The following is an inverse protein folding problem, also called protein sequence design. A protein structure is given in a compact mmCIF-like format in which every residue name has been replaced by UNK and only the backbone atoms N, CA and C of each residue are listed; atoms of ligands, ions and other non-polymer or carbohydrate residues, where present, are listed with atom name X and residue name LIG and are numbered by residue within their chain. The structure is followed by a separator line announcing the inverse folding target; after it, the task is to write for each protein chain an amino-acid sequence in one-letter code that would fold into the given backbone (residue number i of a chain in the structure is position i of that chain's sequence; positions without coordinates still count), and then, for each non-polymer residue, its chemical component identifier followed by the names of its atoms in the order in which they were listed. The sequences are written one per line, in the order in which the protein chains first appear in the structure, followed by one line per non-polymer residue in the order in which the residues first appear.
data_IF_487930692260
#
_entry.id   IF_487930692260
#
_cell.length_a   1.000
_cell.length_b   1.000
_cell.length_c   1.000
_cell.angle_alpha   90.00
_cell.angle_beta   90.00
_cell.angle_gamma   90.00
#
_symmetry.space_group_name_H-M   'P 1'
#
loop_
_entity.id
_entity.type
_entity.pdbx_description
1 polymer ?
#
# COMPACT_ATOMS: atom_id res chain seq x y z
N UNK A 1 -20.46 1.54 -7.47
CA UNK A 1 -19.26 2.03 -6.55
C UNK A 1 -20.11 2.42 -5.39
N UNK A 2 -19.41 2.64 -4.52
CA UNK A 2 -20.57 3.41 -3.20
C UNK A 2 -19.09 4.24 -2.81
N UNK A 3 -19.17 5.56 -2.39
CA UNK A 3 -18.05 6.13 -1.70
C UNK A 3 -18.54 7.09 -0.59
N UNK A 4 -18.28 7.44 0.18
CA UNK A 4 -18.31 8.15 1.18
C UNK A 4 -17.25 8.30 2.58
N UNK A 5 -17.63 9.47 3.54
CA UNK A 5 -16.61 9.54 4.49
C UNK A 5 -16.71 9.32 6.01
N UNK A 6 -16.18 8.24 6.26
CA UNK A 6 -16.48 7.29 7.34
C UNK A 6 -15.97 7.87 8.55
N UNK A 7 -15.50 8.80 8.67
CA UNK A 7 -14.53 9.65 9.62
C UNK A 7 -14.10 10.90 9.40
N UNK A 8 -14.42 12.21 10.35
CA UNK A 8 -14.00 13.10 10.63
C UNK A 8 -12.69 13.64 11.78
N UNK A 9 -11.70 14.13 11.16
CA UNK A 9 -10.70 14.34 12.28
C UNK A 9 -10.32 15.63 11.88
N UNK A 10 -9.58 16.28 13.07
CA UNK A 10 -9.15 17.78 13.08
C UNK A 10 -8.66 18.19 11.68
N UNK A 11 -7.81 17.62 11.32
CA UNK A 11 -6.84 17.74 9.96
C UNK A 11 -6.59 16.66 8.86
N UNK A 12 -7.50 15.72 9.28
CA UNK A 12 -8.15 14.54 7.69
C UNK A 12 -9.10 14.15 8.15
N UNK A 13 -9.60 13.59 6.79
CA UNK A 13 -10.91 12.60 6.86
C UNK A 13 -10.56 11.63 6.42
N UNK A 14 -11.40 10.14 6.29
CA UNK A 14 -11.50 9.08 6.02
C UNK A 14 -12.37 9.20 4.98
N UNK A 15 -12.10 7.96 3.88
CA UNK A 15 -13.02 8.10 2.46
C UNK A 15 -13.21 6.72 2.96
N UNK A 16 -14.05 5.99 2.59
CA UNK A 16 -14.48 4.41 2.41
C UNK A 16 -15.32 4.26 1.22
N UNK A 17 -14.47 3.38 0.59
CA UNK A 17 -15.05 2.98 -1.54
C UNK A 17 -15.30 1.66 -0.84
N UNK A 18 -16.66 1.27 -1.57
CA UNK A 18 -17.24 -0.24 -2.18
C UNK A 18 -17.01 -0.41 -3.44
N UNK A 19 -16.71 -1.47 -3.75
CA UNK A 19 -17.09 -1.95 -5.48
C UNK A 19 -18.34 -3.14 -5.52
N UNK A 20 -19.13 -2.84 -6.00
CA UNK A 20 -20.43 -3.97 -5.81
C UNK A 20 -20.89 -4.54 -7.12
N UNK A 21 -21.34 -5.69 -7.28
CA UNK A 21 -21.68 -6.20 -8.32
C UNK A 21 -23.17 -6.59 -7.85
N UNK A 22 -24.38 -6.69 -8.78
CA UNK A 22 -25.55 -7.33 -8.20
C UNK A 22 -25.87 -7.69 -7.30
N UNK A 23 -26.22 -7.52 -5.59
CA UNK A 23 -26.12 -8.48 -4.39
C UNK A 23 -24.89 -8.56 -3.78
N UNK A 24 -23.56 -8.17 -4.27
CA UNK A 24 -22.62 -8.48 -3.62
C UNK A 24 -21.61 -7.41 -3.94
N UNK A 25 -21.00 -7.10 -2.47
CA UNK A 25 -19.51 -6.30 -2.43
C UNK A 25 -18.65 -7.26 -3.04
N UNK A 26 -17.63 -6.91 -3.78
CA UNK A 26 -16.34 -7.40 -4.48
C UNK A 26 -15.41 -6.78 -4.21
N UNK A 27 -15.65 -5.57 -3.35
CA UNK A 27 -13.90 -5.24 -2.86
C UNK A 27 -14.38 -4.05 -1.96
N UNK A 28 -13.39 -3.61 -1.17
CA UNK A 28 -13.50 -2.76 0.03
C UNK A 28 -12.19 -1.49 0.25
N UNK A 29 -12.32 -0.31 -0.05
CA UNK A 29 -11.18 0.31 0.10
C UNK A 29 -11.31 1.98 1.13
N UNK A 30 -10.13 2.14 2.32
CA UNK A 30 -10.37 3.08 2.81
C UNK A 30 -9.22 4.29 2.51
N UNK A 31 -9.20 5.10 2.51
CA UNK A 31 -7.89 6.45 2.49
C UNK A 31 -8.58 7.26 3.34
N UNK A 32 -6.97 7.57 4.24
CA UNK A 32 -7.54 8.94 5.26
C UNK A 32 -6.26 10.06 4.33
N UNK A 33 -7.07 11.27 4.03
CA UNK A 33 -6.53 12.48 3.42
C UNK A 33 -6.06 13.08 4.65
N UNK A 34 -5.03 13.99 4.63
CA UNK A 34 -4.69 14.49 5.83
C UNK A 34 -4.59 16.24 4.74
N UNK A 35 -5.31 17.06 5.13
CA UNK A 35 -5.39 19.04 4.74
C UNK A 35 -4.27 19.33 5.71
N UNK A 36 -3.14 19.50 4.64
CA UNK A 36 -1.69 20.03 5.20
C UNK A 36 -0.90 21.18 4.38
N UNK A 37 -0.12 21.95 4.89
CA UNK A 37 1.39 22.72 3.92
C UNK A 37 2.47 22.07 4.29
N UNK A 38 3.28 22.95 3.70
CA UNK A 38 4.80 22.46 3.62
C UNK A 38 4.83 22.79 5.59
N UNK A 39 4.43 23.47 6.29
CA UNK A 39 4.45 23.49 7.52
C UNK A 39 4.04 22.65 8.75
N UNK A 40 3.19 20.90 7.82
CA UNK A 40 2.47 20.25 8.59
C UNK A 40 0.95 20.83 8.58
N UNK A 41 0.01 19.44 9.11
CA UNK A 41 -1.09 19.41 8.95
C UNK A 41 -2.07 20.37 9.75
N UNK A 42 -3.57 20.99 8.52
CA UNK A 42 -3.82 22.31 8.99
C UNK A 42 -5.11 22.05 9.38
N UNK A 43 -6.16 22.36 10.44
CA UNK A 43 -7.20 22.10 10.95
C UNK A 43 -7.70 22.37 9.39
N UNK A 44 -8.69 21.37 9.49
CA UNK A 44 -10.49 21.16 8.20
C UNK A 44 -11.15 22.54 8.45
N UNK A 45 -11.35 23.29 7.23
CA UNK A 45 -12.23 24.68 6.83
C UNK A 45 -13.69 24.34 7.48
N UNK A 46 -14.09 24.93 8.07
CA UNK A 46 -15.56 24.36 8.76
C UNK A 46 -16.93 23.93 7.15
N UNK A 47 -16.67 24.94 6.42
CA UNK A 47 -17.16 24.60 4.77
C UNK A 47 -16.92 23.50 4.72
N UNK A 48 -15.39 22.79 4.79
CA UNK A 48 -15.16 21.44 4.13
C UNK A 48 -15.69 20.65 5.21
N UNK A 49 -15.65 20.76 6.27
CA UNK A 49 -16.29 19.79 7.48
C UNK A 49 -17.97 19.42 7.43
N UNK A 50 -18.52 20.67 6.72
CA UNK A 50 -20.09 20.55 6.31
C UNK A 50 -20.31 19.91 5.36
N UNK A 51 -19.61 20.26 4.29
CA UNK A 51 -19.51 19.77 3.20
C UNK A 51 -19.16 17.72 3.57
N UNK A 52 -17.94 17.46 3.95
CA UNK A 52 -17.57 16.12 4.42
C UNK A 52 -18.63 15.44 5.36
N UNK A 53 -19.71 16.08 6.19
CA UNK A 53 -20.70 15.92 6.74
C UNK A 53 -22.21 15.46 5.47
N UNK A 54 -22.60 15.99 4.59
CA UNK A 54 -23.58 15.61 3.66
C UNK A 54 -22.92 14.58 3.23
N UNK A 55 -21.75 14.10 2.80
CA UNK A 55 -21.43 12.84 2.53
C UNK A 55 -21.00 11.43 3.28
N UNK A 56 -21.53 11.68 4.53
CA UNK A 56 -21.15 10.82 5.61
C UNK A 56 -21.42 9.46 5.32
N UNK A 57 -21.05 8.22 5.74
CA UNK A 57 -21.60 7.16 5.98
C UNK A 57 -21.51 6.25 6.88
N UNK A 58 -22.25 5.31 7.46
CA UNK A 58 -21.70 4.46 8.69
C UNK A 58 -20.78 3.57 8.19
N UNK A 59 -19.70 4.00 9.26
CA UNK A 59 -18.90 2.66 9.44
C UNK A 59 -17.12 3.05 8.44
N UNK A 60 -16.05 2.07 9.26
CA UNK A 60 -15.01 2.02 8.54
C UNK A 60 -14.12 1.50 9.41
N UNK A 61 -13.31 0.27 8.70
CA UNK A 61 -12.41 -0.53 10.02
C UNK A 61 -11.27 0.12 10.16
N UNK A 62 -11.02 -0.11 11.02
CA UNK A 62 -9.34 0.21 11.35
C UNK A 62 -8.68 0.34 10.63
N UNK A 63 -7.58 1.78 10.38
CA UNK A 63 -6.61 1.22 9.26
C UNK A 63 -5.67 0.27 9.45
N UNK A 64 -5.00 -0.10 8.65
CA UNK A 64 -3.71 -0.78 8.65
C UNK A 64 -2.92 -0.39 9.99
N UNK A 65 -2.54 -1.14 11.12
CA UNK A 65 -1.39 -0.93 12.18
C UNK A 65 -0.68 -0.08 11.92
N UNK A 66 -0.26 0.57 12.74
CA UNK A 66 1.14 1.73 12.38
C UNK A 66 2.36 0.93 12.31
N UNK A 67 3.03 1.09 11.83
CA UNK A 67 4.31 0.34 11.11
C UNK A 67 5.41 0.74 11.79
N UNK A 68 5.64 -0.74 12.64
CA UNK A 68 6.76 -0.70 13.47
C UNK A 68 8.19 0.54 13.58
N UNK A 69 8.90 0.65 14.07
CA UNK A 69 9.62 1.25 14.16
C UNK A 69 11.20 0.53 13.25
N UNK A 70 11.21 -1.15 13.02
CA UNK A 70 11.37 -2.01 12.39
C UNK A 70 11.68 -1.56 10.67
N UNK A 71 10.38 -1.89 10.62
CA UNK A 71 9.61 -1.70 9.22
C UNK A 71 9.94 0.03 8.49
N UNK A 72 10.91 0.33 9.22
CA UNK A 72 11.45 2.03 8.49
C UNK A 72 12.79 1.74 8.29
N UNK A 73 13.46 0.51 8.71
CA UNK A 73 15.13 0.26 8.61
C UNK A 73 15.03 -0.04 7.49
N UNK A 74 16.11 -0.22 6.70
CA UNK A 74 16.99 -0.93 5.20
C UNK A 74 17.04 -2.33 5.94
N UNK A 75 17.46 -2.67 6.86
CA UNK A 75 18.50 -3.93 7.54
C UNK A 75 17.00 -4.92 7.15
N UNK A 76 16.02 -4.38 7.96
CA UNK A 76 14.65 -5.08 7.88
C UNK A 76 14.42 -5.71 6.71
N UNK A 77 14.63 -5.85 5.58
CA UNK A 77 14.24 -6.46 4.04
C UNK A 77 15.21 -6.94 3.62
N UNK A 78 15.11 -8.05 3.07
CA UNK A 78 16.05 -9.10 2.54
C UNK A 78 16.03 -9.09 0.88
N UNK A 79 14.38 -8.57 0.66
CA UNK A 79 14.88 -8.67 -0.82
C UNK A 79 14.39 -6.56 -1.81
N UNK A 80 14.84 -6.34 -2.68
CA UNK A 80 14.84 -4.71 -2.93
C UNK A 80 14.57 -5.13 -4.55
N UNK A 81 13.52 -4.03 -4.72
CA UNK A 81 13.38 -3.55 -6.32
C UNK A 81 13.19 -2.60 -6.37
N UNK A 82 13.76 -1.60 -7.30
CA UNK A 82 14.22 -0.31 -8.16
C UNK A 82 12.71 -0.07 -8.96
N UNK A 83 12.24 1.14 -8.43
CA UNK A 83 11.30 1.97 -9.37
C UNK A 83 11.42 3.19 -9.44
N UNK A 84 11.52 3.66 -10.53
CA UNK A 84 11.84 4.96 -11.38
C UNK A 84 10.54 5.50 -11.81
N UNK A 85 10.10 7.01 -10.95
CA UNK A 85 9.78 8.20 -11.40
C UNK A 85 9.42 8.33 -12.91
N UNK A 86 8.22 8.73 -12.98
CA UNK A 86 7.64 8.68 -14.51
C UNK A 86 6.87 10.12 -14.46
N UNK A 87 6.87 11.12 -15.12
CA UNK A 87 5.88 12.13 -15.09
C UNK A 87 4.48 11.83 -15.24
N UNK A 88 4.40 10.43 -15.79
CA UNK A 88 2.81 10.56 -15.77
C UNK A 88 2.14 9.85 -14.03
N UNK A 89 3.26 9.86 -13.15
CA UNK A 89 3.11 9.45 -11.85
C UNK A 89 2.40 10.52 -11.13
N UNK A 90 3.03 11.66 -11.39
CA UNK A 90 2.66 12.53 -11.13
C UNK A 90 1.17 13.48 -10.60
N UNK A 91 0.45 13.97 -10.04
CA UNK A 91 -0.52 14.17 -9.51
C UNK A 91 -0.45 16.23 -9.43
N UNK A 92 -1.34 16.61 -9.23
CA UNK A 92 -1.64 18.03 -9.49
C UNK A 92 -1.01 18.58 -8.18
N UNK A 93 -0.64 17.94 -7.08
CA UNK A 93 -0.03 18.49 -6.20
C UNK A 93 1.73 18.46 -6.73
N UNK A 94 2.26 17.91 -7.57
CA UNK A 94 3.86 17.45 -8.06
C UNK A 94 4.22 16.58 -7.42
N UNK A 95 4.00 15.56 -6.73
CA UNK A 95 4.22 14.68 -6.37
C UNK A 95 3.70 13.37 -6.89
N UNK A 96 4.43 12.31 -6.61
CA UNK A 96 3.99 10.61 -6.95
C UNK A 96 2.49 10.66 -6.35
N UNK A 97 1.63 10.19 -7.18
CA UNK A 97 0.47 10.28 -6.92
C UNK A 97 0.30 8.44 -5.69
N UNK A 98 -0.30 8.74 -4.48
CA UNK A 98 -0.59 7.35 -3.87
C UNK A 98 -0.80 6.29 -4.59
N UNK A 99 -2.01 6.33 -5.44
CA UNK A 99 -2.26 5.36 -6.22
C UNK A 99 -1.07 4.27 -6.88
N UNK A 100 -0.06 5.13 -7.51
CA UNK A 100 1.02 4.63 -8.25
C UNK A 100 1.86 4.19 -6.95
N UNK A 101 1.99 4.17 -5.60
CA UNK A 101 2.76 3.52 -5.06
C UNK A 101 1.79 2.32 -4.45
N UNK A 102 0.73 2.32 -4.96
CA UNK A 102 0.09 0.34 -4.45
C UNK A 102 0.89 -0.07 -5.60
N UNK A 103 0.74 0.17 -7.14
CA UNK A 103 1.12 -0.61 -8.08
C UNK A 103 2.76 -0.96 -8.04
N UNK A 104 3.37 -0.52 -7.48
CA UNK A 104 4.78 -0.53 -7.15
C UNK A 104 5.47 -1.27 -5.90
N UNK A 105 3.88 -1.33 -4.93
CA UNK A 105 4.20 -2.74 -3.99
C UNK A 105 3.85 -3.91 -4.48
N UNK A 106 3.13 -3.65 -5.53
CA UNK A 106 2.31 -4.98 -6.02
C UNK A 106 3.43 -5.44 -7.17
N UNK A 107 4.00 -4.84 -7.72
CA UNK A 107 5.19 -5.41 -8.79
C UNK A 107 6.32 -5.93 -7.72
N UNK A 108 7.04 -5.35 -6.36
CA UNK A 108 7.59 -5.56 -5.72
C UNK A 108 7.38 -7.04 -5.25
N UNK A 109 5.94 -6.72 -5.14
CA UNK A 109 5.57 -8.69 -4.46
C UNK A 109 5.75 -9.57 -5.85
N UNK A 110 5.51 -9.36 -6.88
CA UNK A 110 5.68 -9.95 -8.01
C UNK A 110 6.72 -10.15 -8.46
N UNK A 111 7.54 -9.55 -8.19
CA UNK A 111 9.17 -9.78 -8.17
C UNK A 111 9.55 -10.64 -7.34
N UNK A 112 9.28 -10.81 -5.94
CA UNK A 112 9.57 -12.28 -5.45
C UNK A 112 9.31 -13.73 -5.62
N UNK A 113 7.63 -13.28 -6.13
CA UNK A 113 7.02 -14.28 -6.65
C UNK A 113 7.49 -15.29 -7.66
N UNK A 114 8.06 -13.98 -8.73
CA UNK A 114 8.80 -14.52 -10.03
C UNK A 114 9.95 -15.57 -9.93
N UNK A 115 11.12 -14.63 -8.48
CA UNK A 115 11.98 -15.00 -8.22
C UNK A 115 11.74 -16.88 -7.60
N UNK A 116 10.82 -16.49 -6.91
CA UNK A 116 10.58 -17.57 -5.97
C UNK A 116 10.09 -19.21 -6.70
N UNK A 117 9.25 -19.05 -7.81
CA UNK A 117 8.48 -19.33 -8.62
C UNK A 117 9.64 -20.19 -9.62
N UNK A 118 10.48 -19.73 -9.82
CA UNK A 118 11.70 -20.12 -10.97
C UNK A 118 11.83 -19.38 -12.29
N UNK A 119 12.48 -19.36 -13.54
CA UNK A 119 12.03 -18.82 -14.90
C UNK A 119 11.14 -20.54 -15.30
N UNK A 120 10.15 -20.53 -15.06
CA UNK A 120 9.44 -22.19 -15.64
C UNK A 120 8.70 -21.77 -16.67
N UNK A 121 9.49 -21.48 -17.84
CA UNK A 121 8.52 -21.56 -19.05
C UNK A 121 7.44 -22.87 -19.28
N UNK A 122 6.31 -22.51 -19.03
CA UNK A 122 5.25 -23.38 -19.14
C UNK A 122 4.14 -23.39 -17.96
N UNK A 123 4.73 -23.16 -16.94
CA UNK A 123 3.49 -23.59 -15.59
C UNK A 123 2.90 -22.34 -16.14
N UNK A 124 1.51 -21.82 -15.65
CA UNK A 124 0.88 -20.64 -15.32
C UNK A 124 1.14 -19.90 -14.40
N UNK A 125 1.53 -18.49 -14.58
CA UNK A 125 1.72 -17.90 -13.51
C UNK A 125 1.30 -18.30 -12.42
N UNK A 126 1.79 -18.01 -11.03
CA UNK A 126 1.47 -17.91 -9.81
C UNK A 126 0.17 -16.96 -9.62
N UNK A 127 -0.73 -17.47 -9.03
CA UNK A 127 -2.08 -16.25 -8.84
C UNK A 127 -1.68 -15.55 -8.32
N UNK A 128 -1.30 -13.93 -8.66
CA UNK A 128 -0.62 -12.89 -7.89
C UNK A 128 -2.18 -11.91 -7.73
N UNK A 129 -3.16 -12.64 -7.42
CA UNK A 129 -4.23 -11.66 -7.04
C UNK A 129 -4.29 -11.32 -5.05
N UNK A 130 -3.33 -9.74 -5.39
CA UNK A 130 -3.37 -9.41 -4.05
C UNK A 130 -4.72 -9.13 -3.22
N UNK A 131 -4.98 -9.92 -2.15
CA UNK A 131 -6.42 -9.85 -1.28
C UNK A 131 -6.32 -8.68 -0.49
N UNK A 132 -5.14 -8.37 0.11
CA UNK A 132 -5.28 -7.38 1.24
C UNK A 132 -3.57 -6.07 0.48
N UNK A 133 -3.75 -5.27 0.41
CA UNK A 133 -2.92 -3.83 0.70
C UNK A 133 -3.46 -2.80 1.57
N UNK A 134 -2.59 -2.54 2.58
CA UNK A 134 -2.39 -1.33 3.62
C UNK A 134 -1.11 -0.63 3.29
N UNK A 135 -0.99 0.61 3.57
CA UNK A 135 0.04 1.20 3.06
C UNK A 135 -0.36 3.00 4.50
N UNK A 136 1.21 2.82 4.98
CA UNK A 136 1.27 4.05 5.37
C UNK A 136 2.00 5.04 4.70
N UNK A 137 2.00 5.96 4.68
CA UNK A 137 2.43 7.56 3.96
C UNK A 137 3.62 7.89 4.79
N UNK A 138 4.66 7.95 5.10
CA UNK A 138 5.73 8.70 5.81
C UNK A 138 6.32 9.86 4.97
N UNK A 139 6.13 10.04 3.94
CA UNK A 139 7.19 11.41 3.37
C UNK A 139 6.38 11.16 1.33
N UNK A 140 6.77 12.26 1.05
CA UNK A 140 6.76 12.78 -0.63
C UNK A 140 7.61 11.75 -1.50
N UNK A 141 7.26 11.13 -2.39
CA UNK A 141 8.05 10.74 -3.85
C UNK A 141 7.87 11.96 -5.02
N UNK A 142 9.35 12.35 -5.40
CA UNK A 142 9.18 13.33 -6.35
C UNK A 142 9.51 12.99 -7.31
N UNK A 143 9.69 13.59 -8.56
CA UNK A 143 10.07 13.34 -9.81
C UNK A 143 11.11 14.76 -9.91
N UNK A 144 12.55 13.76 -10.62
CA UNK A 144 12.69 12.50 -10.88
C UNK A 144 13.43 11.97 -9.88
N UNK A 145 13.10 10.49 -9.90
CA UNK A 145 13.88 9.93 -9.08
C UNK A 145 13.45 8.55 -8.84
N UNK A 146 14.83 7.86 -8.25
CA UNK A 146 14.99 6.01 -8.28
C UNK A 146 14.92 5.96 -6.71
N UNK A 147 13.80 4.89 -6.33
CA UNK A 147 13.04 4.83 -5.09
C UNK A 147 13.45 3.11 -5.09
N UNK A 148 13.72 3.19 -3.74
CA UNK A 148 13.65 0.93 -3.78
C UNK A 148 12.68 0.86 -2.75
N UNK A 149 12.03 -0.38 -2.78
CA UNK A 149 11.24 -1.35 -2.52
C UNK A 149 11.71 -2.17 -1.76
N UNK A 150 11.99 -2.06 -0.08
CA UNK A 150 12.16 -3.86 0.09
C UNK A 150 10.73 -4.59 0.50
N UNK A 151 11.05 -5.44 0.37
CA UNK A 151 10.60 -6.49 0.47
C UNK A 151 10.33 -7.74 1.58
N UNK A 152 9.79 -8.21 2.62
CA UNK A 152 10.07 -8.84 3.49
C UNK A 152 8.68 -10.09 3.67
N UNK A 153 8.88 -11.58 3.56
CA UNK A 153 7.83 -12.55 3.49
C UNK A 153 7.77 -12.62 5.19
N UNK A 154 6.64 -11.78 5.93
CA UNK A 154 6.34 -11.94 7.38
C UNK A 154 5.35 -13.07 8.18
N UNK A 155 4.67 -14.20 7.02
CA UNK A 155 4.34 -14.90 7.48
C UNK A 155 3.73 -15.35 6.49
N UNK A 156 3.96 -16.96 6.71
CA UNK A 156 3.38 -18.16 5.74
C UNK A 156 2.30 -18.82 6.16
N UNK A 157 1.20 -18.83 5.71
CA UNK A 157 -0.12 -19.71 5.93
C UNK A 157 -0.67 -20.44 5.70
N UNK A 158 -1.92 -20.98 5.88
CA UNK A 158 -2.18 -22.47 5.16
C UNK A 158 -2.51 -22.12 3.52
N UNK A 159 -3.62 -20.79 3.61
CA UNK A 159 -4.25 -20.00 2.47
C UNK A 159 -3.39 -19.00 1.92
N UNK A 160 -2.82 -18.17 2.60
CA UNK A 160 -2.03 -16.85 2.52
C UNK A 160 -0.55 -16.79 2.76
N UNK A 161 0.02 -15.73 2.16
CA UNK A 161 1.33 -14.91 2.60
C UNK A 161 1.39 -13.68 2.52
N UNK A 162 1.85 -13.25 3.34
CA UNK A 162 1.93 -11.87 4.32
C UNK A 162 3.02 -11.65 3.95
N UNK A 163 3.07 -10.04 3.44
CA UNK A 163 4.27 -9.41 2.95
C UNK A 163 4.46 -7.94 3.97
N UNK A 164 5.40 -7.70 4.20
CA UNK A 164 5.93 -6.49 5.15
C UNK A 164 6.60 -5.57 3.73
N UNK A 165 6.46 -4.64 3.17
CA UNK A 165 7.44 -3.60 2.57
C UNK A 165 7.72 -2.40 3.11
N UNK A 166 8.41 -1.62 2.49
CA UNK A 166 8.39 -0.46 2.21
C UNK A 166 9.45 0.16 1.23
N UNK A 167 9.13 1.82 0.92
CA UNK A 167 10.07 2.39 -0.14
C UNK A 167 11.09 3.41 0.51
N UNK A 168 12.20 3.45 -0.17
CA UNK A 168 12.98 4.30 0.62
C UNK A 168 13.26 4.99 -0.80
N UNK A 169 13.47 6.43 -0.28
CA UNK A 169 14.48 7.52 -1.23
C UNK A 169 15.69 8.06 -0.47
N UNK A 170 16.96 7.22 -1.01
CA UNK A 170 18.20 7.08 -0.39
C UNK A 170 17.95 6.22 0.75
N UNK A 171 18.26 6.53 2.44
CA UNK A 171 18.17 6.04 3.69
C UNK A 171 16.77 6.61 4.03
N UNK A 172 16.02 6.94 3.26
CA UNK A 172 14.83 8.02 4.53
C UNK A 172 13.76 7.22 3.84
N UNK A 173 12.65 5.76 5.06
CA UNK A 173 11.51 5.56 4.54
C UNK A 173 10.42 6.51 4.46
N UNK A 174 9.96 6.44 3.29
CA UNK A 174 8.89 7.23 2.59
C UNK A 174 7.56 6.73 2.62
N UNK A 175 7.51 5.31 3.06
CA UNK A 175 6.08 4.75 3.93
C UNK A 175 6.53 3.31 3.25
N UNK A 176 5.25 2.81 4.31
CA UNK A 176 5.20 1.15 4.75
C UNK A 176 4.16 0.59 4.00
N UNK A 177 4.20 -0.97 3.79
CA UNK A 177 3.26 -1.56 3.71
C UNK A 177 3.16 -2.75 3.97
N UNK A 178 1.32 -3.54 4.24
CA UNK A 178 1.44 -4.88 4.30
C UNK A 178 0.69 -5.32 3.57
N UNK A 179 0.76 -6.55 2.52
CA UNK A 179 0.19 -7.06 1.88
C UNK A 179 -0.23 -8.28 1.77
N UNK A 180 -1.05 -8.93 1.72
CA UNK A 180 -1.87 -10.56 1.62
C UNK A 180 -1.91 -11.34 0.09
N UNK A 181 -1.37 -12.09 -0.03
CA UNK A 181 -1.31 -12.93 -1.75
C UNK A 181 -2.16 -14.26 -1.27
N UNK A 182 -3.00 -14.73 -2.45
CA UNK A 182 -2.99 -16.71 -1.95
C UNK A 182 -1.59 -16.57 -1.39
N UNK A 183 -1.54 -18.22 -0.84
CA UNK A 183 -0.85 -19.01 -0.83
C UNK A 183 -0.16 -19.54 -1.81
N UNK A 184 -0.57 -19.83 -2.90
CA UNK A 184 -0.25 -20.90 -4.34
C UNK A 184 0.48 -21.65 -4.16
N UNK A 185 1.19 -22.48 -5.07
CA UNK A 185 2.19 -23.58 -4.87
C UNK A 185 3.65 -23.21 -4.48
N UNK A 186 3.94 -22.17 -3.73
CA UNK A 186 5.38 -21.14 -3.93
C UNK A 186 6.39 -21.82 -2.82
N UNK A 187 7.58 -22.37 -2.93
CA UNK A 187 8.51 -23.05 -1.81
C UNK A 187 8.75 -21.63 -0.51
N UNK A 188 7.97 -22.40 0.60
CA UNK A 188 8.40 -21.13 1.39
C UNK A 188 9.80 -20.84 1.61
N UNK A 189 10.55 -21.91 1.36
CA UNK A 189 11.79 -21.53 1.24
C UNK A 189 12.85 -20.74 0.37
N UNK A 190 12.01 -20.17 -0.74
CA UNK A 190 12.23 -19.84 -1.78
C UNK A 190 12.19 -18.02 -1.77
N UNK A 191 11.42 -18.24 -0.41
CA UNK A 191 10.49 -16.85 -0.10
C UNK A 191 11.21 -16.28 1.35
N UNK A 192 11.59 -14.77 0.63
CA UNK A 192 12.90 -13.34 1.35
C UNK A 192 12.00 -13.43 3.25
N UNK A 193 12.91 -13.51 3.84
CA UNK A 193 12.92 -13.23 5.14
C UNK A 193 12.22 -14.45 6.38
N UNK A 194 12.31 -15.75 5.13
CA UNK A 194 11.42 -17.04 6.24
C UNK A 194 13.12 -17.48 6.62
N UNK A 195 13.51 -17.71 7.69
CA UNK A 195 14.16 -18.56 8.32
C UNK A 195 13.85 -20.13 8.13
N UNK A 196 14.50 -21.08 7.47
CA UNK A 196 13.44 -22.78 6.97
C UNK A 196 14.16 -23.27 7.76
#
# INVERSE_FOLDING_TARGET
MVSGVSRIGRSSFTYLHEAREPGQVVGKGQATIVLGTSSGPMVLPDQLIDDLQDLAIPGGEGGSGRASDAQRHRDHYPWWTTVRTRVADLDSNRHVNFQVLLTWYEEAVAGVVWAAGGAQGSTPSPELSTRRLGIEYAGEVTFPGDYQIGVRVSAVLDDAIQYELAIFGDDRCLGTAQAETPRGSLNPAALPGIDV
#
